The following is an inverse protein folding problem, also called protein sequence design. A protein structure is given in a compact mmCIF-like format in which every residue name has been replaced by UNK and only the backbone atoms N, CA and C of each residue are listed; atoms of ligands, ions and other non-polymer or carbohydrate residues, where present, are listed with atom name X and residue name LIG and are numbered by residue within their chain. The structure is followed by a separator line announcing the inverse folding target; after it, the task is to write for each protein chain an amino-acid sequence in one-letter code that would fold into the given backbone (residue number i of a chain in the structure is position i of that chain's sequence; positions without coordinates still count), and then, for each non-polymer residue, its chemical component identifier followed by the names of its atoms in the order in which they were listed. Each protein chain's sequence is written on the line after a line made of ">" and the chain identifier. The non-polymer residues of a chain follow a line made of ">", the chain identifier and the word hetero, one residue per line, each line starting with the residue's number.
data_IF_274787116218
#
_entry.id   IF_274787116218
#
_cell.length_a   1.000
_cell.length_b   1.000
_cell.length_c   1.000
_cell.angle_alpha   90.00
_cell.angle_beta   90.00
_cell.angle_gamma   90.00
#
_symmetry.space_group_name_H-M   'P 1'
#
loop_
_entity.id
_entity.type
_entity.pdbx_description
1 polymer ?
#
# COMPACT_ATOMS: atom_id res chain seq x y z
N UNK A 1 27.97 56.46 16.97
CA UNK A 1 27.55 55.54 17.60
C UNK A 1 26.17 54.80 17.31
N UNK A 2 26.01 54.44 16.12
CA UNK A 2 24.89 53.63 15.31
C UNK A 2 25.17 52.43 15.15
N UNK A 3 24.39 51.72 16.72
CA UNK A 3 24.61 50.46 16.62
C UNK A 3 23.61 49.95 15.78
N UNK A 4 24.13 49.18 14.96
CA UNK A 4 23.27 47.83 13.82
C UNK A 4 22.41 46.97 15.08
N UNK A 5 21.02 46.89 14.83
CA UNK A 5 19.96 46.53 15.37
C UNK A 5 19.10 46.15 14.42
N UNK A 6 19.85 45.70 13.41
CA UNK A 6 18.40 44.63 12.25
C UNK A 6 19.52 43.47 11.49
N UNK A 7 20.40 43.06 12.63
CA UNK A 7 20.68 41.22 12.00
C UNK A 7 20.29 40.37 13.18
N UNK A 8 19.40 40.76 13.43
CA UNK A 8 19.14 39.50 14.65
C UNK A 8 17.40 39.05 15.01
N UNK A 9 16.70 39.51 13.29
CA UNK A 9 15.67 38.68 13.34
C UNK A 9 15.67 37.20 12.49
N UNK A 10 16.83 36.74 12.52
CA UNK A 10 16.85 35.13 11.98
C UNK A 10 17.09 34.33 12.84
N UNK A 11 17.35 34.59 14.11
CA UNK A 11 17.44 33.81 15.48
C UNK A 11 16.92 33.49 16.30
N UNK A 12 15.07 34.33 15.98
CA UNK A 12 14.47 34.55 16.98
C UNK A 12 12.87 33.48 16.80
N UNK A 13 12.76 32.90 15.55
CA UNK A 13 11.90 32.01 14.99
C UNK A 13 12.67 30.83 15.09
N UNK A 14 12.83 29.79 16.29
CA UNK A 14 13.53 28.43 16.68
C UNK A 14 12.84 27.54 15.64
N UNK A 15 14.10 26.78 15.09
CA UNK A 15 14.33 25.73 14.76
C UNK A 15 13.32 25.08 13.79
N UNK A 16 12.35 25.85 12.96
CA UNK A 16 10.94 24.91 12.62
C UNK A 16 11.38 24.38 11.26
N UNK A 17 11.92 25.44 10.56
CA UNK A 17 12.38 25.20 8.88
C UNK A 17 12.96 24.39 8.61
N UNK A 18 13.78 23.42 8.75
CA UNK A 18 12.71 21.97 7.68
C UNK A 18 12.47 20.73 8.02
N UNK A 19 11.86 20.92 9.55
CA UNK A 19 11.83 19.79 10.48
C UNK A 19 10.48 19.03 10.48
N UNK A 20 9.65 19.92 10.19
CA UNK A 20 8.19 19.77 9.67
C UNK A 20 7.88 18.88 8.13
N UNK A 21 9.01 19.23 7.43
CA UNK A 21 8.52 18.24 6.25
C UNK A 21 9.44 17.46 5.94
N UNK A 22 10.84 17.34 6.46
CA UNK A 22 11.67 16.26 6.77
C UNK A 22 10.75 15.15 7.60
N UNK A 23 10.20 15.18 8.46
CA UNK A 23 9.32 14.52 9.22
C UNK A 23 8.10 13.70 8.35
N UNK A 24 6.85 14.60 7.73
CA UNK A 24 6.24 14.67 6.64
C UNK A 24 6.66 13.58 5.50
N UNK A 25 8.07 13.87 4.53
CA UNK A 25 8.35 13.14 3.66
C UNK A 25 8.97 12.18 4.33
N UNK A 26 9.59 11.41 5.94
CA UNK A 26 10.24 10.46 6.16
C UNK A 26 8.78 9.22 6.46
N UNK A 27 7.87 9.55 7.40
CA UNK A 27 6.97 9.19 7.20
C UNK A 27 6.12 9.00 6.14
N UNK A 28 5.97 9.50 5.43
CA UNK A 28 5.37 9.47 4.04
C UNK A 28 6.04 8.52 3.11
N UNK A 29 7.20 8.78 3.02
CA UNK A 29 7.98 7.63 2.60
C UNK A 29 8.29 6.31 2.75
N UNK A 30 8.02 6.23 4.29
CA UNK A 30 7.66 4.76 4.85
C UNK A 30 6.68 4.02 4.96
N UNK A 31 4.98 5.00 4.96
CA UNK A 31 4.49 4.29 4.77
C UNK A 31 4.37 4.02 2.98
N UNK A 32 4.88 4.63 2.32
CA UNK A 32 4.57 4.38 0.69
C UNK A 32 5.23 3.08 0.34
N UNK A 33 6.41 3.07 0.87
CA UNK A 33 7.30 1.68 0.85
C UNK A 33 6.78 0.56 1.21
N UNK A 34 6.01 0.81 2.72
CA UNK A 34 5.79 -0.41 3.52
C UNK A 34 4.05 -0.25 2.69
N UNK A 35 3.52 0.30 1.96
CA UNK A 35 2.08 0.39 1.54
C UNK A 35 2.22 -0.72 0.15
N UNK A 36 3.68 -0.29 -0.47
CA UNK A 36 3.62 -0.17 -1.94
C UNK A 36 4.44 -1.78 -2.15
N UNK A 37 5.10 -2.27 -1.34
CA UNK A 37 5.77 -3.41 -1.02
C UNK A 37 4.23 -4.33 -0.70
N UNK A 38 3.32 -4.38 0.61
CA UNK A 38 2.15 -5.39 0.70
C UNK A 38 1.48 -5.06 -0.41
N UNK A 39 1.17 -4.03 -0.90
CA UNK A 39 0.46 -4.26 -1.98
C UNK A 39 0.81 -5.05 -3.24
N UNK A 40 1.87 -5.03 -3.47
CA UNK A 40 2.74 -5.43 -4.85
C UNK A 40 2.89 -7.10 -3.92
N UNK A 41 3.19 -7.52 -2.66
CA UNK A 41 3.49 -9.04 -2.96
C UNK A 41 1.58 -9.49 -2.35
N UNK A 42 0.04 -8.80 -2.24
CA UNK A 42 -0.76 -9.34 -2.68
C UNK A 42 -1.06 -9.56 -3.82
N UNK A 43 -0.53 -8.60 -5.09
CA UNK A 43 -1.06 -8.42 -6.40
C UNK A 43 0.06 -9.52 -7.03
N UNK A 44 0.53 -9.84 -6.44
CA UNK A 44 1.17 -11.51 -7.15
C UNK A 44 0.44 -12.56 -6.86
N UNK A 45 0.10 -13.56 -7.29
CA UNK A 45 -0.41 -14.58 -7.22
C UNK A 45 1.15 -15.46 -6.79
N UNK A 46 1.17 -16.16 -5.63
CA UNK A 46 2.70 -16.89 -5.50
C UNK A 46 2.96 -17.59 -6.75
N UNK A 47 4.01 -18.01 -7.20
CA UNK A 47 4.84 -18.46 -8.15
C UNK A 47 4.40 -20.29 -7.81
N UNK A 48 3.73 -20.84 -9.07
CA UNK A 48 3.34 -21.99 -8.22
C UNK A 48 1.91 -21.90 -8.23
N UNK A 49 0.74 -21.03 -7.99
CA UNK A 49 -0.65 -20.86 -7.90
C UNK A 49 -1.22 -20.81 -9.27
N UNK A 50 -0.56 -21.05 -10.12
CA UNK A 50 -1.04 -21.15 -11.91
C UNK A 50 -1.18 -22.36 -12.00
N UNK A 51 -0.74 -23.26 -11.91
CA UNK A 51 -0.53 -25.08 -12.23
C UNK A 51 -1.27 -25.44 -10.87
N UNK A 52 -1.56 -25.05 -9.86
CA UNK A 52 -2.19 -25.64 -8.90
C UNK A 52 -3.10 -26.29 -8.73
N UNK A 53 -3.06 -27.53 -9.06
CA UNK A 53 -4.22 -28.60 -8.86
C UNK A 53 -5.50 -28.56 -8.38
N UNK A 54 -6.63 -28.45 -7.89
CA UNK A 54 -7.26 -28.35 -6.74
C UNK A 54 -7.11 -29.71 -6.26
N UNK A 55 -7.08 -29.96 -4.93
CA UNK A 55 -6.54 -31.23 -4.08
C UNK A 55 -7.96 -31.87 -4.03
N UNK A 56 -7.96 -33.23 -3.67
CA UNK A 56 -9.12 -34.24 -4.55
C UNK A 56 -9.64 -33.90 -2.90
N UNK A 57 -9.62 -33.34 -1.82
CA UNK A 57 -10.34 -33.61 -0.34
C UNK A 57 -11.76 -32.27 -0.72
N UNK A 58 -11.04 -31.44 -1.53
CA UNK A 58 -12.37 -30.33 -1.67
C UNK A 58 -13.20 -30.84 -2.29
N UNK A 59 -14.74 -30.49 -1.83
CA UNK A 59 -15.74 -31.04 -2.83
C UNK A 59 -16.33 -30.26 -3.70
N UNK A 60 -17.04 -30.59 -4.80
CA UNK A 60 -17.30 -29.54 -6.13
C UNK A 60 -18.84 -28.95 -5.42
N UNK A 61 -19.30 -27.83 -5.53
CA UNK A 61 -19.87 -26.80 -5.15
C UNK A 61 -20.89 -26.71 -6.14
N UNK A 62 -21.84 -27.56 -6.30
CA UNK A 62 -22.54 -27.45 -7.65
C UNK A 62 -23.74 -25.99 -7.72
N UNK A 63 -23.52 -25.05 -8.64
CA UNK A 63 -23.97 -23.60 -7.98
C UNK A 63 -25.35 -24.05 -9.29
N UNK A 64 -26.37 -22.78 -8.78
CA UNK A 64 -27.69 -22.97 -9.20
C UNK A 64 -27.11 -23.20 -11.12
N UNK A 65 -26.19 -22.50 -11.17
CA UNK A 65 -25.87 -22.20 -13.04
C UNK A 65 -25.70 -23.78 -13.53
N UNK A 66 -24.83 -24.58 -13.19
CA UNK A 66 -24.72 -26.00 -13.16
C UNK A 66 -25.99 -27.01 -13.37
N UNK A 67 -26.76 -26.44 -12.49
CA UNK A 67 -28.09 -27.41 -13.08
C UNK A 67 -28.94 -26.99 -14.17
N UNK A 68 -28.62 -25.61 -14.38
CA UNK A 68 -29.55 -25.30 -15.67
C UNK A 68 -29.12 -25.69 -17.33
N UNK A 69 -27.97 -25.77 -17.31
CA UNK A 69 -27.17 -26.98 -18.41
C UNK A 69 -27.16 -28.28 -18.47
N UNK A 70 -27.39 -28.45 -17.49
CA UNK A 70 -27.99 -30.07 -17.86
C UNK A 70 -29.44 -30.51 -17.70
N UNK A 71 -30.32 -29.52 -17.80
CA UNK A 71 -31.90 -29.13 -18.05
C UNK A 71 -32.31 -28.97 -19.64
N UNK A 72 -30.91 -28.28 -19.74
CA UNK A 72 -31.20 -27.57 -21.44
C UNK A 72 -31.02 -28.82 -22.86
N UNK A 73 -30.29 -30.09 -22.17
CA UNK A 73 -29.64 -30.88 -23.09
C UNK A 73 -30.35 -32.43 -22.88
N UNK A 74 -31.48 -32.47 -22.21
CA UNK A 74 -32.44 -33.64 -22.27
C UNK A 74 -33.95 -33.37 -22.79
#
# INVERSE_FOLDING_TARGET
>A
MIHAQFVAVATETGGHFPSLFALVYGVGFVAAVVGGSLAWYNSKRPAGWEDAERPSFIPEIKTKLDRQDSDSKN
#
